data_IF_132284254774
#
_entry.id   IF_132284254774
#
_cell.length_a   1.000
_cell.length_b   1.000
_cell.length_c   1.000
_cell.angle_alpha   90.00
_cell.angle_beta   90.00
_cell.angle_gamma   90.00
#
_symmetry.space_group_name_H-M   'P 1'
#
loop_
_entity.id
_entity.type
_entity.pdbx_description
1 polymer ?
#
# COMPACT_ATOMS: atom_id res chain seq x y z
N UNK A 1 4.54 60.76 38.79
CA UNK A 1 4.29 59.15 37.93
C UNK A 1 4.20 59.03 36.86
N UNK A 2 5.88 58.18 36.54
CA UNK A 2 6.08 57.68 35.01
C UNK A 2 6.12 55.95 35.32
N UNK A 3 5.09 55.65 34.66
CA UNK A 3 4.59 53.98 34.80
C UNK A 3 5.32 53.58 33.61
N UNK A 4 6.41 52.44 33.76
CA UNK A 4 7.32 51.91 33.05
C UNK A 4 6.31 50.77 32.08
N UNK A 5 5.78 51.22 30.97
CA UNK A 5 5.06 50.19 29.76
C UNK A 5 6.76 49.34 29.30
N UNK A 6 6.88 48.50 29.80
CA UNK A 6 7.85 47.65 28.64
C UNK A 6 7.66 46.48 29.70
N UNK A 7 7.06 44.78 29.45
CA UNK A 7 7.27 43.79 29.42
C UNK A 7 6.86 42.93 28.47
N UNK A 8 5.57 43.48 27.57
CA UNK A 8 4.83 42.85 26.81
C UNK A 8 5.28 42.14 25.62
N UNK A 9 6.00 43.45 24.78
CA UNK A 9 6.70 42.76 23.73
C UNK A 9 8.03 42.10 23.78
N UNK A 10 8.80 41.72 25.05
CA UNK A 10 10.05 40.96 25.35
C UNK A 10 9.67 39.97 25.65
N UNK A 11 8.20 39.11 26.04
CA UNK A 11 7.54 37.95 26.15
C UNK A 11 6.86 37.79 25.33
N UNK A 12 6.43 38.78 24.38
CA UNK A 12 5.80 37.58 22.92
C UNK A 12 7.08 37.67 22.11
N UNK A 13 8.24 38.15 22.00
CA UNK A 13 9.68 37.64 20.94
C UNK A 13 10.14 36.60 21.75
N UNK A 14 10.03 36.31 23.04
CA UNK A 14 10.75 34.82 23.65
C UNK A 14 9.85 33.55 23.48
N UNK A 15 8.25 34.10 23.34
CA UNK A 15 7.30 33.09 23.38
C UNK A 15 7.46 32.44 21.66
N UNK A 16 7.63 33.56 20.59
CA UNK A 16 7.75 33.66 19.43
C UNK A 16 9.30 32.68 19.30
N UNK A 17 10.16 32.85 19.60
CA UNK A 17 11.72 32.21 19.81
C UNK A 17 11.42 30.60 20.01
N UNK A 18 10.95 30.81 21.30
CA UNK A 18 10.46 29.36 22.18
C UNK A 18 9.98 28.75 21.08
N UNK A 19 8.79 28.91 20.36
CA UNK A 19 8.48 28.24 19.59
C UNK A 19 8.96 27.79 17.85
N UNK A 20 9.81 28.74 17.50
CA UNK A 20 10.60 29.22 16.63
C UNK A 20 11.97 27.52 16.95
N UNK A 21 12.75 27.26 18.08
CA UNK A 21 13.58 26.62 18.81
C UNK A 21 13.04 25.61 18.27
N UNK A 22 11.42 24.90 19.28
CA UNK A 22 10.98 23.50 19.46
C UNK A 22 10.81 23.53 18.04
N UNK A 23 10.26 24.37 16.74
CA UNK A 23 9.81 23.50 15.36
C UNK A 23 11.30 23.70 14.76
N UNK A 24 11.82 24.03 15.22
CA UNK A 24 13.40 23.44 14.74
C UNK A 24 14.05 22.46 14.79
N UNK A 25 14.15 22.07 16.32
CA UNK A 25 14.33 21.16 17.04
C UNK A 25 13.75 19.50 16.57
N UNK A 26 12.22 19.68 16.17
CA UNK A 26 11.68 18.78 15.49
C UNK A 26 12.17 18.05 14.41
N UNK A 27 12.82 19.01 13.11
CA UNK A 27 12.80 18.80 11.66
C UNK A 27 14.43 18.03 11.91
N UNK A 28 15.23 18.30 12.64
CA UNK A 28 16.30 17.23 12.72
C UNK A 28 17.23 16.46 13.14
N UNK A 29 15.94 15.18 13.12
CA UNK A 29 16.06 13.96 13.41
C UNK A 29 16.02 13.38 11.32
N UNK A 30 14.85 14.37 10.76
CA UNK A 30 15.02 14.38 9.38
C UNK A 30 15.74 14.69 8.69
N UNK A 31 16.85 15.88 8.93
CA UNK A 31 17.60 16.02 8.05
C UNK A 31 18.65 15.59 8.25
N UNK A 32 19.03 15.64 9.65
CA UNK A 32 20.15 14.13 9.91
C UNK A 32 20.42 12.68 9.31
N UNK A 33 18.97 12.44 9.02
CA UNK A 33 18.61 11.04 8.38
C UNK A 33 18.97 11.30 6.61
N UNK A 34 18.22 12.49 6.04
CA UNK A 34 19.02 12.58 5.06
C UNK A 34 20.69 12.94 4.55
N UNK A 35 21.05 13.47 5.48
CA UNK A 35 22.74 13.95 5.11
C UNK A 35 23.50 12.57 5.39
N UNK A 36 23.04 11.50 6.86
CA UNK A 36 23.77 10.56 6.69
C UNK A 36 22.95 9.83 5.31
N UNK A 37 22.22 9.59 4.52
CA UNK A 37 21.89 8.12 3.65
C UNK A 37 21.93 8.61 2.48
N UNK A 38 21.77 9.97 1.66
CA UNK A 38 21.31 10.58 0.49
C UNK A 38 22.64 11.09 0.13
N UNK A 39 23.56 11.96 1.36
CA UNK A 39 24.30 12.92 0.98
C UNK A 39 24.56 13.74 -0.28
N UNK A 40 23.46 14.60 -0.01
CA UNK A 40 23.01 15.61 -1.31
C UNK A 40 22.23 15.19 -2.80
N UNK A 41 22.20 13.85 -3.13
CA UNK A 41 21.52 13.04 -4.14
C UNK A 41 20.71 13.48 -4.22
N UNK A 42 19.79 13.22 -2.97
CA UNK A 42 18.01 13.43 -2.71
C UNK A 42 17.66 14.73 -3.01
N UNK A 43 16.87 15.35 -3.94
CA UNK A 43 16.46 16.85 -4.07
C UNK A 43 14.80 16.72 -3.45
N UNK A 44 15.47 17.92 -2.54
CA UNK A 44 14.03 18.04 -1.56
C UNK A 44 13.97 19.11 -0.96
N UNK A 45 12.77 19.93 -0.16
CA UNK A 45 12.53 20.75 -0.30
C UNK A 45 12.73 21.16 1.13
N UNK A 46 12.24 22.52 2.03
CA UNK A 46 11.95 22.44 3.13
C UNK A 46 10.52 22.30 3.70
N UNK A 47 10.23 22.82 2.77
CA UNK A 47 8.14 22.44 3.08
C UNK A 47 7.70 20.86 2.83
N UNK A 48 8.95 20.29 2.30
CA UNK A 48 8.73 18.38 2.02
C UNK A 48 8.79 18.16 3.41
N UNK A 49 9.94 18.56 3.87
CA UNK A 49 10.73 17.97 5.34
C UNK A 49 9.71 18.53 6.21
N UNK A 50 9.25 19.86 6.18
CA UNK A 50 8.02 20.31 7.00
C UNK A 50 6.91 19.40 6.99
N UNK A 51 6.21 18.65 5.85
CA UNK A 51 5.39 18.23 5.78
C UNK A 51 5.47 16.76 6.41
N UNK A 52 6.64 16.31 6.08
CA UNK A 52 6.95 14.97 6.56
C UNK A 52 6.92 15.14 8.26
N UNK A 53 7.63 16.04 8.22
CA UNK A 53 7.51 15.85 10.27
C UNK A 53 6.31 15.55 11.20
N UNK A 54 5.31 15.82 10.50
CA UNK A 54 4.27 15.67 10.98
C UNK A 54 4.03 13.84 11.27
N UNK A 55 4.58 12.78 10.80
CA UNK A 55 4.56 11.34 10.52
C UNK A 55 5.65 11.12 12.03
N UNK A 56 6.05 11.98 12.76
CA UNK A 56 7.03 11.44 13.92
C UNK A 56 6.63 11.32 14.99
N UNK A 57 5.00 11.67 15.01
CA UNK A 57 4.21 11.25 16.87
C UNK A 57 3.13 10.46 16.05
N UNK A 58 3.14 9.48 15.00
CA UNK A 58 2.14 9.10 14.21
C UNK A 58 1.81 7.69 15.30
N UNK A 59 1.27 7.25 15.91
CA UNK A 59 1.06 6.20 16.49
C UNK A 59 0.86 4.99 15.46
N UNK A 60 0.30 5.17 14.61
CA UNK A 60 -0.07 3.89 12.76
C UNK A 60 1.51 3.43 12.54
N UNK A 61 1.17 2.56 12.24
CA UNK A 61 2.66 2.21 10.71
C UNK A 61 1.95 0.40 10.58
N UNK A 62 2.38 0.87 9.13
CA UNK A 62 2.33 -0.21 8.30
C UNK A 62 3.00 -1.44 8.73
N UNK A 63 2.61 -2.61 9.08
CA UNK A 63 3.39 -4.04 10.04
C UNK A 63 4.12 -5.10 8.89
N UNK A 64 3.55 -4.68 7.58
CA UNK A 64 4.40 -5.37 6.43
C UNK A 64 6.18 -5.82 6.97
N UNK A 65 6.70 -6.55 6.84
CA UNK A 65 8.25 -7.04 7.61
C UNK A 65 8.22 -6.83 9.48
N UNK A 66 7.33 -6.24 9.75
CA UNK A 66 7.85 -5.83 11.23
C UNK A 66 8.36 -6.83 11.54
N UNK A 67 8.56 -7.89 11.47
CA UNK A 67 9.72 -9.23 12.17
C UNK A 67 11.26 -8.46 11.82
N UNK A 68 11.26 -7.75 11.01
CA UNK A 68 13.02 -7.35 10.55
C UNK A 68 12.95 -5.80 11.82
N UNK A 69 13.42 -6.15 12.76
CA UNK A 69 13.69 -4.85 13.99
C UNK A 69 14.10 -3.72 13.01
N UNK A 70 13.00 -2.45 13.25
CA UNK A 70 13.87 -1.27 12.64
C UNK A 70 15.06 -0.91 13.41
N UNK A 71 16.68 -0.99 12.78
CA UNK A 71 17.33 -0.37 13.57
C UNK A 71 17.44 1.24 13.28
N UNK A 72 16.54 1.84 13.20
CA UNK A 72 16.66 3.33 13.02
C UNK A 72 15.99 4.03 14.18
N UNK A 73 16.46 5.20 14.55
CA UNK A 73 15.98 6.29 15.26
C UNK A 73 14.76 7.27 15.40
N UNK A 74 13.98 6.63 13.97
CA UNK A 74 13.25 7.90 13.40
C UNK A 74 12.32 7.06 12.84
N UNK A 75 11.06 7.55 12.97
CA UNK A 75 9.55 6.55 12.48
C UNK A 75 9.86 6.15 11.17
N UNK A 76 9.68 4.90 10.82
CA UNK A 76 9.35 4.05 9.39
C UNK A 76 9.38 4.36 8.43
N UNK A 77 7.73 5.28 8.35
CA UNK A 77 7.66 5.93 7.12
C UNK A 77 8.21 7.17 6.50
N UNK A 78 9.54 7.74 7.72
CA UNK A 78 10.33 8.81 7.28
C UNK A 78 10.61 7.99 6.17
N UNK A 79 11.60 6.63 6.15
CA UNK A 79 12.54 6.60 5.50
C UNK A 79 11.89 6.11 3.82
N UNK A 80 10.52 5.44 3.91
CA UNK A 80 9.49 5.25 2.97
C UNK A 80 9.30 6.47 2.43
N UNK A 81 9.11 7.45 2.83
CA UNK A 81 8.60 8.87 2.28
C UNK A 81 9.95 8.96 1.47
N UNK A 82 11.10 9.29 1.93
CA UNK A 82 12.52 9.66 1.41
C UNK A 82 12.71 9.13 0.13
N UNK A 83 12.70 7.70 0.22
CA UNK A 83 13.17 6.49 -0.86
C UNK A 83 11.61 6.24 -1.70
N UNK A 84 10.70 7.00 -1.76
CA UNK A 84 9.42 7.11 -2.51
C UNK A 84 10.31 8.27 -3.43
N UNK A 85 10.41 9.53 -2.88
CA UNK A 85 11.39 10.70 -3.71
C UNK A 85 12.32 10.23 -4.54
N UNK A 86 13.46 9.65 -3.75
CA UNK A 86 14.68 9.83 -4.23
C UNK A 86 14.61 8.21 -5.78
N UNK A 87 13.26 7.35 -5.64
CA UNK A 87 13.13 6.59 -6.38
C UNK A 87 12.57 7.88 -7.81
N UNK A 88 11.64 8.38 -7.37
CA UNK A 88 10.97 8.91 -8.80
C UNK A 88 11.93 9.72 -9.24
N UNK A 89 13.28 10.42 -8.51
CA UNK A 89 14.41 11.14 -9.27
C UNK A 89 14.70 10.08 -9.95
N UNK A 90 15.57 8.99 -9.66
CA UNK A 90 16.05 8.22 -10.37
C UNK A 90 15.18 7.66 -11.45
N UNK A 91 14.19 7.58 -11.56
CA UNK A 91 13.31 6.93 -12.62
C UNK A 91 12.93 8.05 -14.15
N UNK A 92 12.94 9.77 -13.16
CA UNK A 92 12.93 10.73 -14.04
C UNK A 92 14.24 10.74 -14.89
N UNK A 93 15.26 10.39 -14.02
CA UNK A 93 16.68 10.42 -14.53
C UNK A 93 16.68 9.65 -16.02
N UNK A 94 16.31 8.56 -15.50
CA UNK A 94 16.31 7.52 -16.94
C UNK A 94 17.71 7.27 -17.37
N UNK A 95 19.18 7.06 -16.96
CA UNK A 95 20.04 6.57 -17.28
C UNK A 95 20.75 5.59 -16.52
N UNK A 96 21.65 5.13 -16.97
CA UNK A 96 21.89 3.76 -16.67
C UNK A 96 22.36 4.00 -15.41
N UNK A 97 23.18 4.88 -15.04
CA UNK A 97 24.22 5.27 -13.88
C UNK A 97 22.50 5.23 -12.54
N UNK A 98 21.08 6.06 -12.70
CA UNK A 98 19.89 6.06 -12.44
C UNK A 98 19.33 4.48 -12.27
N UNK A 99 19.45 3.70 -13.10
CA UNK A 99 19.00 2.02 -13.04
C UNK A 99 20.15 1.65 -11.97
N UNK A 100 21.38 1.56 -11.90
CA UNK A 100 22.24 1.25 -11.18
C UNK A 100 21.96 0.95 -9.64
N UNK A 101 21.79 2.53 -9.68
CA UNK A 101 20.96 3.23 -7.67
C UNK A 101 20.13 2.54 -7.74
N UNK A 102 18.87 2.72 -8.56
CA UNK A 102 17.36 1.96 -8.51
C UNK A 102 17.81 0.44 -7.99
N UNK A 103 18.45 -0.18 -8.52
CA UNK A 103 18.52 -1.54 -7.90
C UNK A 103 19.74 -2.31 -7.32
N UNK A 104 20.52 -1.47 -6.83
CA UNK A 104 21.28 -1.01 -6.16
C UNK A 104 21.07 -2.41 -4.71
N UNK A 105 20.02 -2.04 -3.83
CA UNK A 105 19.06 -3.13 -2.90
C UNK A 105 18.64 -4.12 -3.03
N UNK A 106 18.31 -4.45 -4.20
CA UNK A 106 18.12 -5.83 -4.88
C UNK A 106 19.13 -6.71 -4.54
N UNK A 107 19.81 -7.58 -3.08
CA UNK A 107 20.51 -8.25 -3.20
C UNK A 107 19.97 -9.82 -2.63
N UNK A 108 18.97 -9.93 -2.83
CA UNK A 108 18.62 -11.41 -2.55
C UNK A 108 18.80 -11.85 -3.75
N UNK A 109 19.49 -12.89 -4.26
CA UNK A 109 19.61 -14.24 -5.47
C UNK A 109 18.24 -14.95 -5.45
N UNK A 110 17.47 -15.35 -5.15
CA UNK A 110 16.08 -15.55 -5.48
C UNK A 110 15.11 -15.42 -6.06
N UNK A 111 15.24 -13.90 -6.16
CA UNK A 111 14.33 -12.83 -6.38
C UNK A 111 14.51 -12.35 -7.84
N UNK A 112 14.56 -12.28 -8.89
CA UNK A 112 15.32 -11.30 -10.28
C UNK A 112 15.36 -10.19 -10.01
N UNK A 113 15.93 -9.26 -9.99
CA UNK A 113 16.05 -7.55 -10.19
C UNK A 113 15.78 -7.03 -11.18
N UNK A 114 15.48 -6.15 -10.95
CA UNK A 114 14.32 -5.19 -11.86
C UNK A 114 15.68 -5.20 -13.23
N UNK A 115 15.24 -5.60 -14.39
CA UNK A 115 16.05 -5.30 -15.61
C UNK A 115 15.86 -4.08 -16.07
N UNK A 116 16.97 -3.87 -16.93
CA UNK A 116 17.21 -2.45 -17.13
C UNK A 116 16.17 -2.05 -18.17
N UNK A 117 16.06 -2.49 -18.85
CA UNK A 117 14.45 -2.56 -19.87
C UNK A 117 13.30 -2.33 -19.35
N UNK A 118 13.15 -2.77 -18.39
CA UNK A 118 11.37 -2.51 -17.55
C UNK A 118 12.26 -1.49 -16.36
N UNK A 119 13.03 -1.16 -16.30
CA UNK A 119 13.47 0.16 -15.90
C UNK A 119 13.52 1.06 -16.73
N UNK A 120 13.77 1.20 -17.31
CA UNK A 120 14.03 2.26 -18.68
C UNK A 120 11.97 2.34 -19.35
N UNK A 121 11.95 1.57 -19.32
CA UNK A 121 9.94 1.38 -19.59
C UNK A 121 9.29 2.34 -18.83
N UNK A 122 9.51 2.15 -17.42
CA UNK A 122 9.10 2.94 -16.48
C UNK A 122 9.62 4.33 -16.42
N UNK A 123 10.39 4.41 -16.27
CA UNK A 123 11.19 5.93 -16.18
C UNK A 123 10.76 6.80 -17.57
N UNK A 124 10.55 5.88 -18.71
CA UNK A 124 9.91 6.77 -19.96
C UNK A 124 8.72 7.24 -19.95
N UNK A 125 7.53 6.72 -18.88
CA UNK A 125 6.69 6.80 -18.79
C UNK A 125 6.80 8.28 -17.82
N UNK A 126 7.30 8.24 -16.68
CA UNK A 126 7.78 9.40 -15.28
C UNK A 126 8.26 10.48 -16.28
N UNK A 127 9.22 10.82 -17.47
CA UNK A 127 9.95 11.39 -17.95
C UNK A 127 8.54 12.36 -18.74
N UNK A 128 7.46 11.71 -18.73
CA UNK A 128 6.49 12.23 -20.05
C UNK A 128 5.41 12.90 -19.16
N UNK A 129 5.41 13.05 -17.88
CA UNK A 129 4.90 13.76 -16.93
C UNK A 129 5.23 14.87 -17.15
N UNK A 130 4.30 15.74 -17.80
CA UNK A 130 4.53 17.72 -17.06
C UNK A 130 5.09 17.89 -15.80
N UNK A 131 5.67 19.31 -15.68
CA UNK A 131 6.04 19.61 -14.38
C UNK A 131 4.88 19.29 -13.29
N UNK A 132 3.38 20.15 -13.72
CA UNK A 132 2.41 20.14 -12.61
C UNK A 132 2.05 18.73 -11.75
N UNK A 133 1.92 17.69 -12.57
CA UNK A 133 1.98 16.13 -13.05
C UNK A 133 3.29 15.52 -11.61
N UNK A 134 4.20 16.07 -12.44
CA UNK A 134 5.87 15.51 -11.92
C UNK A 134 5.87 15.81 -9.93
N UNK A 135 5.22 17.67 -9.88
CA UNK A 135 4.93 18.19 -8.51
C UNK A 135 3.98 17.57 -7.33
N UNK A 136 3.05 17.20 -8.42
CA UNK A 136 2.16 16.60 -7.33
C UNK A 136 2.31 15.30 -7.19
N UNK A 137 3.40 14.52 -7.86
CA UNK A 137 3.67 13.00 -7.46
C UNK A 137 4.95 13.30 -6.64
N UNK A 138 5.51 14.17 -6.77
CA UNK A 138 6.92 14.15 -5.28
C UNK A 138 5.87 14.89 -4.37
N UNK A 139 4.81 15.39 -3.88
CA UNK A 139 4.36 15.92 -3.40
C UNK A 139 3.51 14.33 -1.98
N UNK A 140 2.64 13.77 -3.31
CA UNK A 140 1.78 12.39 -3.23
C UNK A 140 3.17 11.56 -2.49
N UNK A 141 4.14 11.53 -3.13
CA UNK A 141 5.33 10.44 -2.05
C UNK A 141 5.59 10.86 -0.40
N UNK A 142 5.25 12.38 -0.18
CA UNK A 142 5.46 12.86 1.09
C UNK A 142 4.13 12.64 2.06
N UNK A 143 2.82 12.83 1.10
CA UNK A 143 1.81 12.71 1.65
C UNK A 143 1.28 11.28 2.20
N UNK A 144 1.68 10.10 1.46
CA UNK A 144 1.86 8.74 1.40
C UNK A 144 2.40 8.22 2.70
N UNK A 145 3.40 9.17 3.68
CA UNK A 145 3.84 8.72 5.14
C UNK A 145 2.57 9.88 5.86
N UNK A 146 2.42 10.48 5.82
CA UNK A 146 2.35 11.29 6.77
C UNK A 146 0.62 11.62 6.92
N UNK A 147 -0.01 10.08 6.49
CA UNK A 147 -1.44 10.23 6.70
C UNK A 147 -1.86 9.39 7.90
N UNK A 148 -3.20 9.69 8.79
CA UNK A 148 -3.19 9.58 10.04
C UNK A 148 -2.78 10.16 10.72
N UNK A 149 -1.41 10.73 10.68
CA UNK A 149 -0.89 11.43 11.98
C UNK A 149 -2.17 11.94 12.44
N UNK A 150 -1.56 12.75 13.90
CA UNK A 150 -2.32 14.05 14.81
C UNK A 150 -2.61 15.29 13.61
N UNK A 151 -1.43 15.63 13.16
CA UNK A 151 -2.22 17.11 12.57
C UNK A 151 -2.74 16.42 11.28
N UNK A 152 -2.57 15.51 10.39
CA UNK A 152 -3.41 15.47 9.10
C UNK A 152 -4.86 15.12 9.47
N UNK A 153 -5.25 14.36 10.79
CA UNK A 153 -6.55 14.35 11.22
C UNK A 153 -6.99 15.10 12.36
N UNK A 154 -6.70 16.26 12.50
CA UNK A 154 -7.34 17.60 13.25
C UNK A 154 -7.37 18.90 11.88
N UNK A 155 -6.57 18.41 10.74
CA UNK A 155 -7.16 19.48 9.69
C UNK A 155 -8.01 18.80 8.98
N UNK A 156 -8.11 17.37 8.43
CA UNK A 156 -8.74 16.51 7.87
C UNK A 156 -10.81 16.84 8.49
N UNK A 157 -10.76 16.38 10.00
CA UNK A 157 -11.83 16.98 10.86
C UNK A 157 -12.17 18.46 10.78
N UNK A 158 -11.26 19.30 10.42
CA UNK A 158 -12.19 20.91 10.50
C UNK A 158 -12.38 20.91 8.74
N UNK A 159 -12.38 20.10 7.87
CA UNK A 159 -13.22 20.21 6.43
C UNK A 159 -13.82 19.08 6.32
N UNK A 160 -13.81 18.01 6.91
CA UNK A 160 -15.03 17.02 6.73
C UNK A 160 -16.20 16.91 7.33
N UNK A 161 -17.26 16.61 6.74
CA UNK A 161 -18.64 16.38 7.73
C UNK A 161 -18.50 15.03 7.78
N UNK A 162 -17.73 14.59 7.95
CA UNK A 162 -17.86 13.08 8.54
C UNK A 162 -16.74 12.27 9.22
N UNK A 163 -17.04 11.35 9.57
CA UNK A 163 -15.61 10.44 10.51
C UNK A 163 -14.84 10.31 9.45
N UNK A 164 -13.48 10.75 9.93
CA UNK A 164 -12.09 10.59 9.18
C UNK A 164 -12.15 8.91 9.34
N UNK A 165 -11.89 8.07 8.21
CA UNK A 165 -11.05 6.90 7.86
C UNK A 165 -10.30 6.15 8.74
N UNK A 166 -10.12 5.03 8.95
CA UNK A 166 -9.20 4.54 9.34
C UNK A 166 -7.74 3.90 9.25
N UNK A 167 -8.30 3.22 8.02
CA UNK A 167 -7.62 2.83 6.90
C UNK A 167 -6.88 4.33 5.93
N UNK A 168 -5.53 3.98 5.58
CA UNK A 168 -4.55 5.20 5.35
C UNK A 168 -4.74 5.31 3.79
N UNK A 169 -5.36 4.35 2.96
CA UNK A 169 -5.47 5.31 1.51
C UNK A 169 -6.97 5.79 1.70
N UNK A 170 -7.92 5.08 2.13
CA UNK A 170 -9.22 5.51 2.09
C UNK A 170 -9.44 7.17 2.96
N UNK A 171 -8.83 7.15 4.03
CA UNK A 171 -8.05 8.70 4.55
C UNK A 171 -7.05 9.38 3.38
N UNK A 172 -6.63 9.34 2.68
CA UNK A 172 -6.04 10.20 1.38
C UNK A 172 -6.99 10.01 0.45
N UNK A 173 -7.82 9.60 -0.13
CA UNK A 173 -9.26 9.67 -1.31
C UNK A 173 -10.39 10.06 -0.72
N UNK A 174 -10.76 10.55 0.88
CA UNK A 174 -11.48 11.32 1.40
C UNK A 174 -11.02 13.01 1.29
N UNK A 175 -9.63 12.59 2.01
CA UNK A 175 -8.95 14.23 1.71
C UNK A 175 -8.48 15.02 0.57
N UNK A 176 -8.66 14.13 -0.87
CA UNK A 176 -7.93 14.55 -1.72
C UNK A 176 -8.78 15.58 -2.69
N UNK A 177 -9.89 15.41 -2.32
CA UNK A 177 -10.76 17.07 -2.55
C UNK A 177 -10.66 17.90 -1.82
N UNK A 178 -10.12 18.16 -1.15
CA UNK A 178 -9.85 19.17 0.11
C UNK A 178 -8.15 19.21 0.06
N UNK A 179 -7.26 18.62 -0.67
CA UNK A 179 -6.18 18.68 -0.29
C UNK A 179 -5.30 20.02 0.12
N UNK A 180 -5.60 21.35 -0.66
CA UNK A 180 -5.15 22.78 -0.56
C UNK A 180 -5.27 22.97 0.88
N UNK A 181 -6.39 22.47 1.29
CA UNK A 181 -7.17 22.76 2.88
C UNK A 181 -6.55 22.45 4.02
N UNK A 182 -6.05 20.81 3.71
CA UNK A 182 -5.57 20.13 5.05
C UNK A 182 -3.95 20.07 4.46
N UNK A 183 -3.73 19.73 3.57
CA UNK A 183 -1.88 19.31 3.06
C UNK A 183 -1.25 20.89 2.40
N UNK A 184 -0.41 21.84 3.21
CA UNK A 184 0.46 22.89 2.89
C UNK A 184 1.51 22.15 1.48
N UNK A 185 1.54 21.41 0.92
CA UNK A 185 2.35 21.31 0.39
C UNK A 185 1.17 21.04 -1.18
N UNK A 186 0.11 20.67 -0.84
CA UNK A 186 -0.84 20.37 -2.10
C UNK A 186 -1.20 21.75 -2.11
N UNK A 187 -1.61 22.69 -1.05
CA UNK A 187 -1.61 24.17 -1.08
C UNK A 187 -0.77 24.93 -1.69
N UNK A 188 0.42 24.98 -1.57
CA UNK A 188 1.66 25.53 -2.76
C UNK A 188 1.36 25.20 -3.98
N UNK A 189 1.32 23.88 -4.39
CA UNK A 189 1.24 23.35 -5.73
C UNK A 189 -0.06 24.33 -6.14
N UNK A 190 -1.48 23.82 -5.87
CA UNK A 190 -2.71 24.11 -6.29
C UNK A 190 -2.87 25.89 -6.59
N UNK A 191 -2.36 26.36 -5.21
CA UNK A 191 -2.63 27.83 -5.66
C UNK A 191 -1.47 28.30 -6.82
N UNK A 192 -0.07 28.16 -7.06
CA UNK A 192 0.64 28.05 -8.61
C UNK A 192 -0.29 27.59 -9.61
N UNK A 193 -1.08 26.36 -9.80
CA UNK A 193 -1.05 25.62 -10.44
C UNK A 193 -3.00 24.69 -10.37
N UNK A 194 -3.76 26.00 -10.52
CA UNK A 194 -5.19 25.59 -10.20
C UNK A 194 -5.58 23.96 -10.75
N UNK A 195 -5.24 23.80 -12.08
CA UNK A 195 -5.61 22.52 -11.72
C UNK A 195 -5.13 21.07 -11.41
N UNK A 196 -3.95 21.25 -10.45
CA UNK A 196 -3.06 20.21 -9.49
C UNK A 196 -4.42 19.89 -8.72
N UNK A 197 -5.20 20.36 -8.65
CA UNK A 197 -6.34 19.85 -7.21
C UNK A 197 -7.21 18.69 -7.67
N UNK A 198 -7.50 18.51 -9.11
CA UNK A 198 -7.99 17.64 -10.01
C UNK A 198 -6.90 16.38 -9.76
N UNK A 199 -5.66 17.09 -10.20
CA UNK A 199 -4.81 15.73 -10.05
C UNK A 199 -4.57 14.86 -8.82
N UNK A 200 -4.80 15.53 -7.73
CA UNK A 200 -4.08 15.19 -6.28
C UNK A 200 -5.84 13.67 -6.00
N UNK A 201 -6.93 14.58 -6.60
CA UNK A 201 -8.47 12.97 -6.73
C UNK A 201 -7.96 12.04 -7.85
N UNK A 202 -7.02 12.21 -8.79
CA UNK A 202 -6.84 11.21 -9.64
C UNK A 202 -5.15 10.01 -8.78
N UNK A 203 -4.37 10.86 -8.10
CA UNK A 203 -3.71 10.17 -7.33
C UNK A 203 -4.11 9.25 -6.36
N UNK A 204 -5.06 9.99 -5.58
CA UNK A 204 -5.86 8.98 -4.71
C UNK A 204 -7.12 9.11 -4.98
N UNK A 205 -7.44 7.80 -6.43
CA UNK A 205 -8.95 7.17 -6.47
C UNK A 205 -9.24 6.24 -5.27
N UNK A 206 -10.76 6.60 -4.74
CA UNK A 206 -10.81 5.51 -4.17
C UNK A 206 -10.91 3.75 -4.24
N UNK A 207 -10.53 3.39 -3.24
CA UNK A 207 -10.89 1.75 -3.28
C UNK A 207 -9.85 1.49 -4.76
N UNK A 208 -9.54 2.11 -5.41
CA UNK A 208 -8.35 2.09 -6.17
C UNK A 208 -6.62 2.10 -6.11
N UNK A 209 -6.72 0.70 -5.50
CA UNK A 209 -5.22 0.45 -4.97
C UNK A 209 -4.64 -0.86 -5.98
N UNK A 210 -3.40 0.29 -6.84
CA UNK A 210 -2.58 -0.79 -7.42
C UNK A 210 -2.50 -2.26 -6.76
N UNK A 211 -1.54 -1.95 -5.30
CA UNK A 211 -0.79 -2.96 -4.83
C UNK A 211 -1.92 -3.65 -4.62
N UNK A 212 -3.25 -3.48 -4.45
CA UNK A 212 -3.83 -4.62 -3.93
C UNK A 212 -4.74 -5.19 -4.69
N UNK A 213 -4.55 -4.42 -6.03
CA UNK A 213 -4.88 -5.74 -7.35
C UNK A 213 -4.15 -6.69 -7.79
N UNK A 214 -2.43 -6.11 -7.29
CA UNK A 214 -1.68 -7.02 -7.54
C UNK A 214 -1.46 -8.21 -7.11
N UNK A 215 -1.79 -8.35 -6.04
CA UNK A 215 -2.20 -9.77 -4.65
C UNK A 215 -2.96 -9.90 -4.48
N UNK A 216 -4.26 -9.44 -5.35
CA UNK A 216 -5.80 -10.13 -5.35
C UNK A 216 -6.29 -10.14 -3.99
N UNK A 217 -5.76 -8.94 -3.48
CA UNK A 217 -6.44 -8.84 -1.96
C UNK A 217 -7.97 -8.60 -1.75
N UNK A 218 -8.37 -8.02 -2.68
CA UNK A 218 -9.94 -8.18 -2.30
C UNK A 218 -10.79 -8.79 -4.00
N UNK A 219 -11.77 -8.07 -4.47
CA UNK A 219 -13.05 -8.38 -5.55
C UNK A 219 -13.08 -7.50 -6.53
N UNK A 220 -13.69 -7.79 -7.45
CA UNK A 220 -13.66 -7.40 -9.01
C UNK A 220 -14.05 -5.50 -8.33
N UNK A 221 -14.11 -5.53 -7.40
CA UNK A 221 -14.66 -3.77 -6.65
C UNK A 221 -13.59 -2.94 -6.83
N UNK A 222 -12.40 -3.47 -6.50
CA UNK A 222 -10.93 -2.77 -7.01
C UNK A 222 -10.98 -2.13 -8.13
N UNK A 223 -11.73 -2.55 -9.02
CA UNK A 223 -11.24 -2.20 -10.37
C UNK A 223 -12.43 -1.49 -11.13
N UNK A 224 -13.49 -1.07 -10.35
CA UNK A 224 -15.17 -0.40 -10.15
C UNK A 224 -14.49 1.40 -10.63
N UNK A 225 -14.21 1.77 -9.63
CA UNK A 225 -14.15 3.07 -10.39
C UNK A 225 -12.99 3.71 -11.41
N UNK A 226 -12.16 2.75 -11.74
CA UNK A 226 -11.58 2.87 -12.67
C UNK A 226 -12.01 2.48 -13.87
N UNK A 227 -13.29 1.60 -13.43
CA UNK A 227 -13.71 0.92 -14.78
C UNK A 227 -15.15 1.91 -15.48
N UNK A 228 -15.53 2.38 -14.14
CA UNK A 228 -16.49 3.65 -14.05
C UNK A 228 -16.22 4.58 -15.08
N UNK A 229 -14.96 5.53 -14.34
CA UNK A 229 -14.51 6.20 -14.71
C UNK A 229 -14.37 6.39 -16.25
N UNK A 230 -13.88 5.44 -16.99
CA UNK A 230 -13.31 5.32 -18.18
C UNK A 230 -14.25 5.17 -19.16
N UNK A 231 -15.67 4.23 -18.73
CA UNK A 231 -16.99 4.10 -19.51
C UNK A 231 -17.21 5.66 -19.32
N UNK A 232 -17.65 5.82 -18.39
CA UNK A 232 -18.45 7.60 -18.61
C UNK A 232 -17.55 9.32 -18.92
N UNK A 233 -16.50 8.61 -19.16
CA UNK A 233 -15.24 9.34 -19.94
C UNK A 233 -14.48 10.46 -18.21
N UNK A 234 -14.99 10.30 -17.34
CA UNK A 234 -14.64 10.69 -16.08
C UNK A 234 -12.79 10.43 -15.93
N UNK A 235 -12.50 9.53 -16.50
CA UNK A 235 -11.31 8.88 -16.31
C UNK A 235 -10.79 8.60 -17.76
N UNK A 236 -9.45 10.20 -18.49
CA UNK A 236 -8.93 9.57 -19.45
C UNK A 236 -7.81 8.75 -19.63
N UNK A 237 -6.95 8.37 -21.01
CA UNK A 237 -6.09 7.89 -20.58
C UNK A 237 -4.50 8.52 -19.79
N UNK A 238 -4.40 9.62 -19.63
CA UNK A 238 -3.55 10.50 -19.44
C UNK A 238 -3.85 10.75 -17.34
N UNK A 239 -5.33 10.72 -17.30
CA UNK A 239 -5.55 10.07 -15.57
C UNK A 239 -4.82 8.83 -15.10
N UNK A 240 -5.26 7.61 -15.79
CA UNK A 240 -4.69 6.19 -15.88
C UNK A 240 -3.48 6.34 -15.98
N UNK A 241 -2.71 6.80 -16.37
CA UNK A 241 -1.31 6.85 -16.85
C UNK A 241 -1.13 7.45 -15.39
N UNK A 242 -1.12 8.82 -14.88
CA UNK A 242 -0.67 9.44 -13.49
C UNK A 242 -0.91 8.69 -12.44
N UNK A 243 -2.32 7.94 -12.29
CA UNK A 243 -2.29 6.87 -11.22
C UNK A 243 -1.26 5.60 -10.88
N UNK A 244 -1.36 5.21 -12.25
CA UNK A 244 -0.35 4.17 -12.41
C UNK A 244 1.21 4.41 -12.20
N UNK A 245 1.08 5.60 -12.31
CA UNK A 245 2.71 6.34 -11.97
C UNK A 245 2.75 6.85 -10.60
N UNK A 246 1.97 7.28 -10.04
CA UNK A 246 1.88 7.41 -8.53
C UNK A 246 2.32 5.80 -7.70
N UNK A 247 1.17 4.87 -8.19
CA UNK A 247 1.55 3.57 -7.32
C UNK A 247 2.90 3.24 -7.97
N UNK A 248 3.56 3.16 -8.93
CA UNK A 248 4.96 3.01 -9.49
C UNK A 248 5.73 3.76 -8.21
N UNK A 249 5.90 4.52 -8.23
CA UNK A 249 6.70 5.16 -7.03
C UNK A 249 6.28 5.09 -5.63
N UNK A 250 5.22 4.92 -4.74
CA UNK A 250 4.88 4.19 -4.06
C UNK A 250 5.32 2.83 -3.74
N UNK A 251 5.10 2.05 -4.85
CA UNK A 251 5.61 0.68 -4.82
C UNK A 251 7.53 0.73 -4.28
N UNK A 252 8.01 1.57 -5.20
CA UNK A 252 9.35 1.44 -5.65
C UNK A 252 10.06 1.68 -4.43
N UNK A 253 9.41 2.56 -3.44
CA UNK A 253 9.57 2.95 -1.63
C UNK A 253 9.03 2.51 -0.65
N UNK A 254 8.50 1.67 -0.68
CA UNK A 254 7.54 0.78 0.07
C UNK A 254 8.51 0.19 1.43
N UNK A 255 9.50 -0.05 0.55
CA UNK A 255 10.42 -0.65 1.87
C UNK A 255 11.96 -0.04 1.63
N UNK A 256 11.70 1.39 1.69
CA UNK A 256 12.54 2.31 1.88
C UNK A 256 13.44 2.72 3.47
N UNK A 257 12.15 2.39 4.51
CA UNK A 257 12.53 1.68 5.55
C UNK A 257 14.36 0.13 5.71
N UNK A 258 13.86 -0.70 5.32
CA UNK A 258 14.96 -1.38 4.79
C UNK A 258 16.39 -0.77 4.45
N UNK A 259 15.81 -0.45 2.89
CA UNK A 259 17.18 0.24 2.55
C UNK A 259 16.47 1.35 1.81
N UNK A 260 16.70 2.92 2.07
CA UNK A 260 15.94 4.45 1.52
C UNK A 260 16.98 4.61 0.16
N UNK A 261 18.08 4.07 -0.13
CA UNK A 261 19.09 4.34 -1.62
C UNK A 261 18.54 3.82 -2.80
N UNK A 262 16.75 3.30 -2.79
CA UNK A 262 16.63 2.80 -4.18
C UNK A 262 15.18 1.53 -4.12
N UNK A 263 15.40 0.77 -4.75
CA UNK A 263 14.22 0.30 -4.58
C UNK A 263 14.36 -1.18 -3.86
N UNK A 264 13.93 -1.82 -3.28
CA UNK A 264 14.32 -3.12 -2.38
C UNK A 264 12.84 -3.67 -3.24
N UNK A 265 11.84 -3.38 -2.98
CA UNK A 265 10.71 -4.23 -3.58
C UNK A 265 9.88 -3.89 -4.95
N UNK A 266 10.31 -2.86 -5.90
CA UNK A 266 10.29 -3.18 -7.19
C UNK A 266 11.10 -3.70 -8.17
N UNK A 267 10.97 -4.95 -7.97
CA UNK A 267 11.84 -5.85 -8.38
C UNK A 267 11.03 -6.44 -10.14
N UNK A 268 11.50 -6.98 -11.03
CA UNK A 268 10.96 -7.69 -11.79
C UNK A 268 9.83 -8.50 -11.63
N UNK A 269 9.63 -9.51 -10.56
CA UNK A 269 8.29 -9.93 -10.78
C UNK A 269 7.35 -8.90 -10.09
N UNK A 270 7.86 -7.85 -9.33
CA UNK A 270 7.15 -6.64 -8.95
C UNK A 270 6.28 -6.20 -10.17
N UNK A 271 7.09 -5.38 -11.07
CA UNK A 271 7.50 -4.94 -12.37
C UNK A 271 6.12 -5.99 -12.74
N UNK A 272 6.42 -7.61 -13.39
CA UNK A 272 5.86 -7.96 -14.32
C UNK A 272 3.97 -7.99 -13.79
N UNK A 273 4.05 -7.99 -12.79
CA UNK A 273 2.57 -7.91 -12.35
C UNK A 273 1.76 -6.43 -12.41
N UNK A 274 2.41 -5.34 -11.68
CA UNK A 274 1.64 -4.23 -12.46
C UNK A 274 1.71 -3.81 -13.64
N UNK A 275 2.74 -3.61 -14.72
CA UNK A 275 2.61 -4.09 -16.13
C UNK A 275 1.44 -4.84 -16.67
N UNK A 276 1.39 -5.84 -16.15
CA UNK A 276 0.31 -6.95 -16.82
C UNK A 276 -1.25 -6.50 -16.49
N UNK A 277 -1.25 -5.94 -14.90
CA UNK A 277 -2.75 -4.76 -14.63
C UNK A 277 -2.23 -4.16 -15.17
N UNK A 278 -1.43 -2.68 -15.56
CA UNK A 278 -1.40 -2.16 -16.99
C UNK A 278 -2.40 -1.69 -18.09
N UNK A 279 -1.71 -3.13 -18.37
CA UNK A 279 -2.01 -3.51 -19.69
C UNK A 279 -3.74 -3.52 -19.61
N UNK A 280 -4.18 -4.12 -19.20
CA UNK A 280 -5.24 -4.83 -18.79
C UNK A 280 -6.28 -3.26 -18.22
N UNK A 281 -5.79 -2.41 -17.42
CA UNK A 281 -6.68 -1.21 -17.83
C UNK A 281 -6.29 -0.83 -18.77
N UNK A 282 -5.24 -0.16 -19.74
CA UNK A 282 -5.51 0.39 -20.95
C UNK A 282 -6.48 -0.63 -22.08
N UNK A 283 -6.92 -1.93 -21.73
CA UNK A 283 -7.65 -2.55 -22.06
C UNK A 283 -9.09 -2.42 -21.96
N UNK A 284 -9.16 -1.80 -21.28
CA UNK A 284 -10.74 -1.25 -20.76
C UNK A 284 -11.31 -0.15 -21.58
N UNK A 285 -10.03 0.54 -21.92
CA UNK A 285 -10.84 1.50 -22.76
C UNK A 285 -11.47 1.43 -24.21
N UNK A 286 -10.92 -0.34 -24.83
CA UNK A 286 -11.42 -0.78 -25.94
C UNK A 286 -12.40 -1.71 -25.60
N UNK A 287 -12.56 -2.03 -24.07
CA UNK A 287 -13.19 -3.68 -24.35
C UNK A 287 -13.60 -3.00 -22.54
N UNK A 288 -14.54 -2.27 -22.22
CA UNK A 288 -15.07 -2.02 -20.94
C UNK A 288 -16.17 -3.48 -20.43
N UNK A 289 -16.41 -4.09 -20.86
CA UNK A 289 -16.67 -5.09 -20.23
C UNK A 289 -16.52 -6.08 -20.01
N UNK A 290 -14.96 -6.35 -20.17
CA UNK A 290 -14.00 -7.02 -20.19
C UNK A 290 -13.58 -7.48 -18.20
N UNK A 291 -13.79 -8.64 -17.33
CA UNK A 291 -13.61 -8.73 -16.23
C UNK A 291 -11.98 -8.68 -16.38
N UNK A 292 -10.99 -7.35 -15.51
CA UNK A 292 -9.67 -7.66 -15.47
C UNK A 292 -9.42 -8.52 -14.29
N UNK A 293 -9.81 -8.80 -13.28
CA UNK A 293 -9.23 -9.48 -12.22
C UNK A 293 -8.87 -11.20 -12.94
N UNK A 294 -10.62 -11.56 -13.38
CA UNK A 294 -9.97 -12.36 -14.10
C UNK A 294 -9.04 -13.06 -14.94
N UNK A 295 -8.73 -12.42 -16.19
CA UNK A 295 -7.83 -12.23 -16.86
C UNK A 295 -6.22 -11.89 -16.22
N UNK A 296 -6.07 -11.01 -15.04
CA UNK A 296 -4.83 -10.89 -14.79
C UNK A 296 -4.79 -12.34 -13.77
N UNK A 297 -5.39 -13.13 -13.48
CA UNK A 297 -5.41 -14.16 -12.52
C UNK A 297 -5.67 -15.35 -13.49
N UNK A 298 -6.04 -15.85 -14.91
CA UNK A 298 -5.33 -16.48 -16.05
C UNK A 298 -3.70 -16.38 -16.45
N UNK A 299 -3.30 -15.11 -16.15
CA UNK A 299 -1.74 -14.69 -16.27
C UNK A 299 -1.19 -15.01 -14.98
N UNK A 300 -1.39 -14.76 -13.93
CA UNK A 300 -1.16 -15.48 -13.09
C UNK A 300 -0.93 -16.73 -12.67
N UNK A 301 -1.55 -17.75 -13.24
CA UNK A 301 -1.42 -18.66 -13.17
C UNK A 301 -1.01 -19.75 -14.13
N UNK A 302 -1.01 -18.76 -15.33
CA UNK A 302 0.47 -19.35 -16.96
C UNK A 302 1.20 -19.55 -15.75
N UNK A 303 2.34 -18.20 -15.19
CA UNK A 303 3.02 -17.90 -14.73
C UNK A 303 4.06 -18.90 -13.64
N UNK A 304 2.41 -19.08 -12.62
CA UNK A 304 3.03 -20.34 -12.01
C UNK A 304 3.01 -22.04 -12.53
N UNK A 305 2.74 -22.15 -14.10
CA UNK A 305 2.36 -23.32 -14.41
C UNK A 305 1.45 -24.41 -14.07
N UNK A 306 0.47 -23.44 -13.39
CA UNK A 306 -1.29 -24.11 -12.63
C UNK A 306 -1.66 -24.74 -14.04
N UNK A 307 -1.40 -24.44 -15.16
CA UNK A 307 -2.45 -25.37 -16.23
C UNK A 307 -1.97 -26.68 -16.27
N UNK A 308 -0.01 -27.15 -16.08
CA UNK A 308 0.51 -28.24 -16.28
C UNK A 308 -0.15 -29.06 -14.97
N UNK A 309 -0.69 -28.59 -13.69
CA UNK A 309 -1.30 -29.37 -12.56
C UNK A 309 -2.50 -29.62 -12.11
N UNK A 310 -3.71 -29.04 -13.10
CA UNK A 310 -5.35 -28.95 -12.74
C UNK A 310 -5.82 -28.37 -14.16
N UNK A 311 -6.85 -29.28 -14.46
CA UNK A 311 -7.59 -29.62 -15.58
C UNK A 311 -9.05 -28.53 -15.11
N UNK A 312 -9.42 -28.30 -14.05
CA UNK A 312 -10.55 -27.83 -13.46
C UNK A 312 -10.00 -26.52 -13.56
N UNK A 313 -10.95 -25.68 -13.75
CA UNK A 313 -10.78 -24.29 -14.12
C UNK A 313 -11.17 -23.28 -12.93
N UNK A 314 -11.96 -23.71 -12.14
CA UNK A 314 -12.42 -22.82 -10.72
C UNK A 314 -11.29 -23.44 -9.75
N UNK A 315 -10.64 -24.42 -9.71
CA UNK A 315 -9.49 -24.82 -8.91
C UNK A 315 -8.44 -23.87 -9.53
N UNK A 316 -7.87 -23.87 -10.55
CA UNK A 316 -6.64 -23.08 -11.49
C UNK A 316 -6.77 -21.53 -10.93
N UNK A 317 -8.14 -21.00 -11.38
CA UNK A 317 -7.99 -19.67 -10.76
C UNK A 317 -8.11 -19.13 -9.30
N UNK A 318 -8.90 -20.50 -8.28
CA UNK A 318 -8.58 -20.25 -7.34
C UNK A 318 -6.93 -20.45 -6.66
N UNK A 319 -6.05 -21.29 -7.38
CA UNK A 319 -4.97 -21.46 -6.35
C UNK A 319 -4.27 -20.39 -7.81
N UNK A 320 -4.15 -19.59 -8.03
CA UNK A 320 -3.83 -18.36 -9.09
C UNK A 320 -4.33 -16.87 -8.12
N UNK A 321 -5.25 -17.06 -7.57
CA UNK A 321 -5.66 -15.91 -6.38
C UNK A 321 -5.10 -16.14 -5.34
N UNK A 322 -4.77 -17.43 -4.93
CA UNK A 322 -3.69 -17.48 -3.81
C UNK A 322 -2.35 -17.27 -3.53
N UNK A 323 -1.77 -17.76 -4.95
CA UNK A 323 -0.41 -17.45 -5.41
C UNK A 323 -0.21 -15.70 -5.56
N UNK A 324 -1.29 -15.17 -6.56
CA UNK A 324 -1.20 -13.81 -6.52
C UNK A 324 -1.02 -13.03 -4.13
N UNK A 325 -1.71 -13.24 -3.43
CA UNK A 325 -1.55 -12.93 -2.44
C UNK A 325 -0.43 -13.65 -1.60
N UNK A 326 -0.29 -14.31 -1.80
CA UNK A 326 1.21 -15.12 -1.05
C UNK A 326 2.41 -14.82 -2.31
N UNK A 327 2.26 -13.83 -2.79
CA UNK A 327 3.50 -13.52 -3.84
C UNK A 327 4.20 -14.26 -4.69
N UNK A 328 3.82 -15.15 -5.23
CA UNK A 328 4.54 -16.41 -5.58
C UNK A 328 4.57 -15.90 -7.05
N UNK A 329 5.93 -16.29 -7.93
CA UNK A 329 5.87 -16.18 -9.42
C UNK A 329 6.61 -17.17 -10.23
N UNK A 330 7.20 -18.11 -9.80
CA UNK A 330 7.87 -19.32 -10.33
C UNK A 330 6.81 -20.33 -10.52
N UNK A 331 7.27 -21.62 -11.58
CA UNK A 331 6.75 -22.64 -11.52
C UNK A 331 7.18 -23.86 -10.22
N UNK A 332 8.44 -23.58 -9.79
CA UNK A 332 8.46 -24.30 -8.24
C UNK A 332 7.30 -23.78 -7.47
N UNK A 333 7.29 -22.87 -6.87
CA UNK A 333 6.30 -21.85 -6.17
C UNK A 333 4.69 -22.63 -6.57
N UNK A 334 4.34 -22.77 -7.82
CA UNK A 334 3.73 -22.96 -8.26
C UNK A 334 3.09 -24.34 -8.28
N UNK A 335 4.01 -25.37 -8.39
CA UNK A 335 4.07 -26.56 -7.80
C UNK A 335 4.09 -27.07 -6.79
N UNK A 336 4.78 -26.02 -5.64
CA UNK A 336 4.39 -26.10 -4.28
C UNK A 336 3.32 -25.76 -3.43
N UNK A 337 2.72 -24.71 -4.01
CA UNK A 337 1.06 -24.24 -3.82
C UNK A 337 0.05 -25.25 -4.18
N UNK A 338 0.30 -25.87 -5.18
CA UNK A 338 -0.52 -27.11 -5.61
C UNK A 338 -0.57 -28.19 -4.76
N UNK A 339 0.76 -29.02 -4.80
CA UNK A 339 0.89 -29.85 -3.35
C UNK A 339 0.14 -29.70 -1.96
N UNK A 340 0.33 -28.56 -1.75
CA UNK A 340 0.28 -27.50 -0.09
C UNK A 340 -1.39 -27.67 -0.42
N UNK A 341 -1.55 -27.22 -1.34
CA UNK A 341 -3.47 -26.84 -1.09
C UNK A 341 -4.09 -28.31 -1.43
N UNK A 342 -3.62 -29.46 -2.06
CA UNK A 342 -4.17 -30.59 -2.42
C UNK A 342 -3.89 -31.26 -0.76
N UNK A 343 -3.07 -30.72 0.12
CA UNK A 343 -3.32 -31.23 1.24
C UNK A 343 -3.92 -30.97 2.39
N UNK A 344 -5.12 -29.92 2.03
CA UNK A 344 -6.31 -29.48 3.05
C UNK A 344 -6.95 -30.47 2.70
N UNK A 345 -7.73 -30.66 4.04
CA UNK A 345 -9.18 -31.01 4.03
C UNK A 345 -10.48 -30.94 2.61
N UNK A 346 -10.82 -31.67 2.26
CA UNK A 346 -11.74 -31.60 0.71
C UNK A 346 -12.85 -30.11 1.07
N UNK A 347 -12.95 -30.26 1.84
CA UNK A 347 -14.11 -29.09 2.66
C UNK A 347 -13.32 -27.86 2.28
N UNK A 348 -12.20 -27.21 2.97
CA UNK A 348 -11.26 -26.08 2.78
C UNK A 348 -10.92 -25.70 1.38
N UNK A 349 -10.73 -26.73 1.07
CA UNK A 349 -10.24 -26.71 -1.13
C UNK A 349 -11.47 -26.02 -1.48
N UNK A 350 -12.30 -26.41 -1.16
CA UNK A 350 -13.88 -26.00 -1.69
C UNK A 350 -14.70 -25.14 -1.50
N UNK A 351 -14.48 -24.66 -0.32
CA UNK A 351 -14.36 -23.24 0.71
C UNK A 351 -13.56 -21.82 -0.46
N UNK A 352 -12.46 -22.39 -0.16
CA UNK A 352 -11.62 -21.38 -1.19
C UNK A 352 -11.65 -21.29 -2.73
N UNK A 353 -12.22 -22.45 -3.04
CA UNK A 353 -12.71 -22.44 -4.80
C UNK A 353 -14.09 -21.71 -4.77
N UNK A 354 -15.06 -21.49 -4.12
CA UNK A 354 -15.98 -20.61 -4.10
C UNK A 354 -15.47 -20.05 -3.75
N UNK A 355 -15.04 -19.20 -2.73
CA UNK A 355 -14.93 -17.90 -2.49
C UNK A 355 -13.99 -17.11 -3.17
N UNK A 356 -12.84 -17.80 -3.86
CA UNK A 356 -12.13 -17.27 -4.64
C UNK A 356 -13.24 -17.08 -6.38
N UNK A 357 -13.95 -17.76 -6.69
CA UNK A 357 -15.35 -17.77 -7.84
C UNK A 357 -15.93 -16.89 -7.19
N UNK A 358 -16.47 -16.43 -6.27
CA UNK A 358 -17.48 -15.48 -5.57
C UNK A 358 -16.66 -13.84 -5.93
N UNK A 359 -15.35 -13.70 -5.21
CA UNK A 359 -14.59 -12.26 -5.61
C UNK A 359 -14.62 -11.71 -7.06
N UNK A 360 -14.42 -12.64 -7.80
CA UNK A 360 -14.48 -12.30 -9.68
C UNK A 360 -15.93 -11.14 -9.80
N UNK A 361 -16.90 -11.70 -8.82
CA UNK A 361 -18.23 -10.96 -9.36
C UNK A 361 -18.82 -9.70 -8.62
N UNK A 362 -17.78 -10.17 -7.34
CA UNK A 362 -18.26 -9.30 -6.07
C UNK A 362 -17.89 -7.88 -6.77
N UNK A 363 -19.00 -7.08 -6.28
CA UNK A 363 -18.89 -5.67 -6.64
C UNK A 363 -18.88 -4.50 -5.56
N UNK A 364 -19.91 -4.55 -4.16
CA UNK A 364 -20.36 -3.90 -3.35
C UNK A 364 -19.56 -4.46 -1.59
N UNK A 365 -18.46 -4.77 -1.87
CA UNK A 365 -17.63 -5.54 -0.42
C UNK A 365 -16.66 -4.45 -0.63
N UNK A 366 -15.71 -3.50 0.29
CA UNK A 366 -14.62 -3.41 0.44
C UNK A 366 -13.63 -3.90 0.27
N UNK A 367 -12.07 -4.32 -0.29
CA UNK A 367 -11.49 -5.25 -0.13
C UNK A 367 -10.76 -5.29 1.04
N UNK A 368 -9.92 -6.91 1.45
CA UNK A 368 -9.53 -6.76 2.85
C UNK A 368 -8.28 -6.10 2.52
N UNK A 369 -7.81 -5.99 4.03
CA UNK A 369 -6.33 -5.57 3.95
C UNK A 369 -5.37 -5.62 5.17
N UNK A 370 -4.04 -5.79 4.45
CA UNK A 370 -2.88 -6.98 5.43
C UNK A 370 -2.87 -8.15 4.53
N UNK A 371 -3.88 -8.80 3.69
CA UNK A 371 -3.96 -10.60 3.69
C UNK A 371 -2.35 -10.62 3.23
N UNK A 372 -1.91 -9.87 2.14
CA UNK A 372 -0.79 -10.46 1.61
C UNK A 372 0.82 -10.21 2.86
N UNK A 373 0.24 -9.44 3.45
CA UNK A 373 1.40 -9.33 4.60
C UNK A 373 1.46 -10.76 5.89
N UNK A 374 0.21 -10.88 5.88
CA UNK A 374 -0.47 -12.89 6.88
C UNK A 374 0.62 -13.65 6.24
N UNK A 375 0.41 -13.77 4.59
CA UNK A 375 1.21 -15.12 3.81
C UNK A 375 2.76 -14.51 3.65
N UNK A 376 3.17 -13.55 3.38
CA UNK A 376 4.00 -13.22 3.68
C UNK A 376 5.43 -13.14 4.87
N UNK A 377 4.74 -12.65 5.90
CA UNK A 377 5.70 -12.61 7.21
C UNK A 377 4.97 -14.19 7.66
N UNK A 378 4.04 -15.18 6.93
CA UNK A 378 3.75 -16.69 7.45
C UNK A 378 4.88 -17.58 6.75
N UNK A 379 5.05 -17.01 5.38
CA UNK A 379 6.00 -18.03 4.86
C UNK A 379 7.71 -17.63 4.71
N UNK A 380 8.00 -16.29 5.53
CA UNK A 380 9.12 -16.19 5.79
C UNK A 380 9.76 -16.88 7.32
N UNK A 381 8.80 -17.59 8.06
CA UNK A 381 8.77 -18.33 9.18
C UNK A 381 8.67 -19.65 9.05
N UNK A 382 8.22 -19.95 8.25
CA UNK A 382 7.73 -21.38 8.33
C UNK A 382 7.57 -22.57 6.83
N UNK A 383 7.65 -21.31 5.51
CA UNK A 383 7.66 -21.89 4.41
C UNK A 383 6.11 -21.81 4.14
N UNK A 384 6.27 -21.95 2.46
CA UNK A 384 4.75 -22.30 2.21
C UNK A 384 3.52 -22.94 2.19
N UNK A 385 4.18 -24.39 2.82
CA UNK A 385 3.56 -25.18 2.76
C UNK A 385 2.60 -25.24 4.07
N UNK A 386 3.32 -25.09 5.57
CA UNK A 386 2.94 -24.87 6.25
C UNK A 386 2.22 -23.12 6.76
N UNK A 387 2.42 -22.39 6.04
CA UNK A 387 1.65 -21.26 5.92
C UNK A 387 0.30 -21.30 5.05
N UNK A 388 0.39 -22.33 3.95
CA UNK A 388 -0.86 -22.86 3.11
C UNK A 388 -1.91 -23.77 4.21
N UNK A 389 -1.18 -24.68 4.77
CA UNK A 389 -1.94 -25.39 5.90
C UNK A 389 -2.65 -24.97 7.00
N UNK A 390 -2.13 -23.71 7.60
CA UNK A 390 -2.41 -23.47 8.70
C UNK A 390 -3.00 -21.90 9.03
N UNK A 391 -2.64 -21.17 7.76
CA UNK A 391 -3.12 -19.52 8.26
C UNK A 391 -4.32 -19.86 6.81
N UNK A 392 -4.39 -20.28 5.69
CA UNK A 392 -5.65 -20.46 5.04
C UNK A 392 -7.05 -20.59 5.46
N UNK A 393 -6.73 -21.47 6.54
CA UNK A 393 -7.80 -22.27 7.29
C UNK A 393 -8.55 -21.21 8.04
N UNK A 394 -7.47 -20.39 8.75
CA UNK A 394 -7.54 -18.91 9.13
C UNK A 394 -8.46 -18.06 8.67
N UNK A 395 -8.09 -17.58 7.50
CA UNK A 395 -8.30 -16.49 6.66
C UNK A 395 -9.76 -17.06 6.27
N UNK A 396 -10.22 -17.88 6.15
CA UNK A 396 -11.42 -18.84 5.29
C UNK A 396 -12.10 -18.47 6.89
N UNK A 397 -11.97 -18.80 7.17
CA UNK A 397 -13.18 -18.54 8.92
C UNK A 397 -13.88 -16.98 8.99
N UNK A 398 -12.24 -16.24 8.82
CA UNK A 398 -12.48 -14.86 8.96
C UNK A 398 -13.59 -14.44 7.92
N UNK A 399 -13.19 -14.35 6.65
CA UNK A 399 -14.23 -14.31 5.77
C UNK A 399 -15.60 -14.86 5.99
N UNK A 400 -15.85 -15.96 6.55
CA UNK A 400 -17.22 -16.80 6.52
C UNK A 400 -18.04 -15.79 7.64
N UNK A 401 -16.74 -15.63 8.63
CA UNK A 401 -17.70 -14.33 9.43
C UNK A 401 -18.13 -13.01 9.22
N UNK A 402 -17.07 -12.42 9.00
CA UNK A 402 -17.38 -11.37 8.14
C UNK A 402 -18.78 -10.85 6.84
N UNK A 403 -18.87 -12.28 6.12
CA UNK A 403 -19.62 -12.45 5.23
C UNK A 403 -21.35 -12.49 6.37
N UNK A 404 -21.43 -12.87 7.23
CA UNK A 404 -21.87 -13.76 8.29
C UNK A 404 -22.62 -12.36 8.91
N UNK A 405 -21.42 -11.67 9.48
CA UNK A 405 -22.01 -10.12 10.23
C UNK A 405 -22.30 -9.13 9.53
N UNK A 406 -21.98 -8.92 8.13
CA UNK A 406 -22.83 -8.52 7.34
C UNK A 406 -24.62 -8.62 6.88
N UNK A 407 -24.64 -10.18 6.94
CA UNK A 407 -25.88 -10.45 6.82
C UNK A 407 -26.86 -10.07 7.79
N UNK A 408 -26.02 -10.19 8.98
CA UNK A 408 -26.86 -9.84 10.14
C UNK A 408 -26.78 -8.72 10.81
N UNK A 409 -26.59 -7.50 10.10
CA UNK A 409 -26.16 -6.30 10.41
C UNK A 409 -25.13 -5.77 11.67
N UNK A 410 -24.17 -6.50 11.83
CA UNK A 410 -23.64 -6.40 12.73
C UNK A 410 -21.99 -5.91 12.33
N UNK A 411 -22.06 -5.97 11.05
CA UNK A 411 -20.64 -5.42 10.44
C UNK A 411 -21.20 -4.42 9.06
N UNK A 412 -20.93 -2.80 9.19
CA UNK A 412 -21.61 -2.52 8.18
C UNK A 412 -20.95 -3.06 6.68
N UNK A 413 -21.87 -2.54 5.78
CA UNK A 413 -21.37 -2.92 4.21
C UNK A 413 -20.08 -2.51 3.88
N UNK A 414 -19.84 -1.13 4.55
CA UNK A 414 -18.40 -0.57 3.78
C UNK A 414 -17.28 -0.20 5.10
N UNK A 415 -17.25 -1.34 5.83
CA UNK A 415 -15.96 -1.38 6.60
C UNK A 415 -15.50 -2.56 6.32
N UNK A 416 -14.24 -2.41 5.71
CA UNK A 416 -13.33 -2.75 5.11
C UNK A 416 -12.31 -3.94 6.02
N UNK A 417 -12.35 -5.27 5.70
CA UNK A 417 -11.70 -6.01 6.89
C UNK A 417 -10.34 -6.10 6.72
N UNK A 418 -9.76 -5.94 8.09
CA UNK A 418 -8.33 -5.62 8.13
C UNK A 418 -7.76 -6.55 8.78
N UNK A 419 -6.97 -7.40 8.26
CA UNK A 419 -5.81 -8.50 8.97
C UNK A 419 -4.77 -7.78 9.82
N UNK A 420 -4.78 -6.85 10.24
CA UNK A 420 -3.33 -5.79 10.63
C UNK A 420 -2.78 -6.54 11.77
N UNK A 421 -3.70 -7.19 12.61
CA UNK A 421 -2.90 -7.66 13.76
C UNK A 421 -2.82 -9.21 13.56
N UNK A 422 -3.70 -10.10 13.10
CA UNK A 422 -3.02 -11.20 12.45
C UNK A 422 -1.84 -11.34 11.46
N UNK A 423 -1.51 -10.02 10.90
CA UNK A 423 0.08 -10.00 10.06
C UNK A 423 0.72 -9.45 11.14
N UNK A 424 0.82 -9.51 12.56
CA UNK A 424 1.79 -9.39 13.78
C UNK A 424 2.49 -11.14 14.01
N UNK A 425 3.93 -10.51 14.61
CA UNK A 425 4.68 -11.86 14.90
C UNK A 425 3.85 -12.68 15.91
N UNK A 426 3.66 -12.00 16.78
CA UNK A 426 3.03 -12.67 17.84
C UNK A 426 1.57 -13.38 17.72
N UNK A 427 0.60 -13.29 16.51
CA UNK A 427 -0.33 -13.81 15.96
C UNK A 427 -0.02 -14.96 14.90
N UNK A 428 1.23 -14.51 14.58
CA UNK A 428 1.45 -15.35 13.41
C UNK A 428 1.97 -16.61 14.07
N UNK A 429 2.88 -16.15 15.20
CA UNK A 429 3.32 -17.72 16.41
C UNK A 429 2.28 -18.41 16.17
N UNK A 430 0.97 -17.94 16.58
CA UNK A 430 -0.03 -18.47 17.35
C UNK A 430 -0.29 -19.27 16.29
N UNK A 431 -1.00 -18.77 15.07
CA UNK A 431 -1.27 -19.71 14.27
C UNK A 431 -0.78 -20.68 13.68
N UNK A 432 0.49 -20.77 13.40
CA UNK A 432 1.60 -21.54 13.52
C UNK A 432 1.75 -22.25 13.94
N UNK A 433 2.07 -22.28 15.77
CA UNK A 433 2.92 -23.29 16.17
C UNK A 433 1.57 -24.26 16.82
N UNK A 434 0.27 -23.63 16.33
CA UNK A 434 -0.62 -25.13 16.65
C UNK A 434 -1.36 -25.44 18.29
N UNK A 435 0.16 -25.14 18.77
CA UNK A 435 0.05 -25.33 20.51
C UNK A 435 -1.41 -24.79 21.67
N UNK A 436 -2.16 -23.77 20.93
CA UNK A 436 -3.18 -23.04 21.95
C UNK A 436 -4.32 -22.69 20.66
N UNK A 437 -5.54 -23.33 21.09
CA UNK A 437 -6.59 -23.48 20.77
C UNK A 437 -7.22 -21.76 20.85
N UNK A 438 -7.38 -21.19 19.63
CA UNK A 438 -8.24 -19.97 19.71
C UNK A 438 -9.15 -19.99 18.86
N UNK A 439 -9.78 -18.98 18.60
CA UNK A 439 -11.23 -18.59 17.61
C UNK A 439 -10.67 -17.51 17.24
N UNK A 440 -11.37 -16.68 16.46
CA UNK A 440 -11.33 -15.68 15.40
C UNK A 440 -12.20 -14.79 15.81
N UNK A 441 -12.03 -13.58 16.01
CA UNK A 441 -13.49 -12.25 16.58
C UNK A 441 -12.96 -11.34 15.17
N UNK A 442 -14.24 -10.61 14.74
CA UNK A 442 -14.19 -8.93 13.81
C UNK A 442 -14.60 -7.76 14.89
N UNK A 443 -13.62 -7.41 15.14
CA UNK A 443 -14.24 -6.19 15.30
C UNK A 443 -15.55 -5.03 14.60
N UNK A 444 -16.67 -5.11 15.02
CA UNK A 444 -17.69 -4.53 14.14
C UNK A 444 -17.47 -3.16 13.71
N UNK A 445 -16.57 -2.51 14.80
CA UNK A 445 -16.78 -0.79 14.33
C UNK A 445 -15.12 -0.35 13.24
N UNK A 446 -14.35 -1.54 12.98
CA UNK A 446 -13.13 -0.97 12.22
C UNK A 446 -12.62 -2.58 11.66
N UNK A 447 -13.91 -3.07 11.25
CA UNK A 447 -13.55 -4.83 10.82
C UNK A 447 -12.61 -5.66 11.39
N UNK A 448 -11.43 -4.87 12.36
CA UNK A 448 -9.96 -5.80 12.76
C UNK A 448 -10.26 -7.04 13.17
N UNK A 449 -9.99 -8.01 12.66
CA UNK A 449 -10.05 -9.61 12.56
C UNK A 449 -8.38 -9.98 13.61
N UNK A 450 -9.10 -10.23 15.14
CA UNK A 450 -7.91 -10.68 16.16
C UNK A 450 -7.85 -12.15 16.30
N UNK A 451 -7.08 -12.82 16.82
CA UNK A 451 -7.47 -14.32 17.81
C UNK A 451 -7.82 -13.73 18.88
N UNK A 452 -8.66 -14.80 19.44
CA UNK A 452 -8.55 -15.05 21.03
C UNK A 452 -8.77 -16.21 21.15
N UNK A 453 -7.67 -15.97 22.00
CA UNK A 453 -6.89 -17.47 22.87
C UNK A 453 -8.28 -18.02 23.75
N UNK A 454 -8.56 -19.50 24.00
CA UNK A 454 -8.92 -19.49 25.20
C UNK A 454 -8.20 -19.77 25.99
N UNK A 455 -8.42 -20.09 27.08
CA UNK A 455 -7.81 -20.21 28.54
C UNK A 455 -7.75 -21.30 28.50
N UNK A 456 -6.49 -21.71 28.67
CA UNK A 456 -6.19 -23.49 29.08
C UNK A 456 -7.24 -23.97 30.33
N UNK A 457 -7.32 -25.05 29.74
CA UNK A 457 -8.37 -25.73 30.56
C UNK A 457 -8.03 -26.32 32.07
#
# INVERSE_FOLDING_TARGET
>A
MRTKTLPWVSLLLLLVASLSIVAENRLDPIRLYIQKHFAGRLEITQEQIEQLSWVLDNPVFTPELSTQSPSTSIHREVPRALSRLYCLQLLRAGSHDAYEAFVAPQTNPEIPRLTEPSFRQLSREIARLDSVSYEVLRAAAILDAVTLSPEARKRAGKVLDKPVPEDTMDFLSVTAPYADKIYPLAHSIITKDPEAARLFDIVYLPHSHLRHMMYNEGSLSMYTVLNTGIQNKSISRADLNLWYDHWVVNIAGFRGHSDPMGSVYLTQNTWRSMNQLKLLLDRLFREPKMNPMQVYLQKRGQWLHLNTLTRNPNEFLALASLGAMARLFTPAEGRALYTSFKSLPENEQKQWIQYSRKQLTTLGTPSPTYGPAVYANAIAVAGLPETVRKVLPVMLRVYEEADRMRAEGRLAADIPLSFRELAQEPMLGNILSSYRQFTTSINPDDGVAKLVMREEP
#
